data_IF_677852727958
#
_entry.id   IF_677852727958
#
_cell.length_a   1.000
_cell.length_b   1.000
_cell.length_c   1.000
_cell.angle_alpha   90.00
_cell.angle_beta   90.00
_cell.angle_gamma   90.00
#
_symmetry.space_group_name_H-M   'P 1'
#
loop_
_entity.id
_entity.type
_entity.pdbx_description
1 polymer ?
#
# COMPACT_ATOMS: atom_id res chain seq x y z
N UNK A 1 -18.80 7.81 3.84
CA UNK A 1 -17.99 7.23 3.96
C UNK A 1 -19.66 6.28 3.92
N UNK A 2 -19.09 5.07 3.65
CA UNK A 2 -20.51 3.66 3.50
C UNK A 2 -20.15 2.65 3.90
N UNK A 3 -20.33 2.21 5.85
CA UNK A 3 -19.77 0.99 5.97
C UNK A 3 -21.13 -0.17 5.89
N UNK A 4 -21.00 -1.52 5.73
CA UNK A 4 -22.08 -2.41 5.46
C UNK A 4 -22.28 -3.14 6.59
N UNK A 5 -21.29 -2.84 7.89
CA UNK A 5 -21.11 -3.76 8.66
C UNK A 5 -21.24 -2.67 9.93
N UNK A 6 -20.59 -3.36 11.35
CA UNK A 6 -20.85 -2.20 12.65
C UNK A 6 -19.67 -1.38 12.30
N UNK A 7 -19.84 -0.20 13.10
CA UNK A 7 -18.78 0.68 13.32
C UNK A 7 -18.58 1.02 14.86
N UNK A 8 -17.37 1.16 15.04
CA UNK A 8 -16.56 1.88 16.65
C UNK A 8 -15.53 2.77 15.91
N UNK A 9 -16.22 4.19 16.56
CA UNK A 9 -15.31 5.19 15.95
C UNK A 9 -14.86 6.36 17.04
N UNK A 10 -14.47 7.37 17.28
CA UNK A 10 -14.14 8.74 18.25
C UNK A 10 -15.53 9.53 17.72
N UNK A 11 -15.42 9.83 16.14
CA UNK A 11 -16.40 10.45 15.87
C UNK A 11 -17.30 10.10 14.59
N UNK A 12 -18.72 10.03 14.35
CA UNK A 12 -18.76 9.77 12.99
C UNK A 12 -19.54 11.26 12.34
N UNK A 13 -18.83 11.13 11.26
CA UNK A 13 -19.71 12.48 10.57
C UNK A 13 -19.88 12.18 9.06
N UNK A 14 -20.93 12.57 8.58
CA UNK A 14 -21.50 12.62 7.24
C UNK A 14 -21.08 11.12 6.57
N UNK A 15 -21.48 10.03 7.50
CA UNK A 15 -21.19 8.81 6.61
C UNK A 15 -22.62 7.87 7.37
N UNK A 16 -22.37 6.81 6.36
CA UNK A 16 -23.83 5.86 6.87
C UNK A 16 -23.19 4.20 6.77
N UNK A 17 -24.27 3.74 8.06
CA UNK A 17 -23.63 2.52 8.69
C UNK A 17 -25.25 1.88 8.73
N UNK A 18 -24.56 0.94 8.21
CA UNK A 18 -26.14 -0.40 7.86
C UNK A 18 -26.30 -0.80 9.18
N UNK A 19 -24.91 -1.46 9.87
CA UNK A 19 -24.86 -2.22 11.21
C UNK A 19 -24.89 -1.02 12.41
N UNK A 20 -24.91 -1.50 13.54
CA UNK A 20 -24.36 -0.73 14.88
C UNK A 20 -23.54 0.57 14.72
N UNK A 21 -23.37 1.42 15.33
CA UNK A 21 -22.60 2.29 15.64
C UNK A 21 -22.53 2.17 17.22
N UNK A 22 -21.22 2.25 17.48
CA UNK A 22 -20.75 2.49 19.16
C UNK A 22 -19.89 3.93 18.61
N UNK A 23 -19.72 4.84 19.46
CA UNK A 23 -18.60 6.54 19.39
C UNK A 23 -18.53 6.69 20.79
N UNK A 24 -17.42 7.38 20.49
CA UNK A 24 -16.59 7.84 21.93
C UNK A 24 -17.19 8.99 23.02
N UNK A 25 -17.45 8.98 23.81
CA UNK A 25 -17.96 9.97 24.48
C UNK A 25 -17.06 11.32 24.67
N UNK A 26 -17.47 12.48 23.75
CA UNK A 26 -17.07 13.70 23.43
C UNK A 26 -16.40 13.97 22.05
N UNK A 27 -16.62 12.79 21.60
CA UNK A 27 -17.30 12.51 19.72
C UNK A 27 -18.67 13.08 19.48
N UNK A 28 -18.70 13.29 17.92
CA UNK A 28 -19.86 13.85 17.58
C UNK A 28 -20.16 12.46 16.51
N UNK A 29 -21.96 12.40 16.21
CA UNK A 29 -22.65 11.64 15.29
C UNK A 29 -23.21 12.29 14.58
N UNK A 30 -22.72 12.34 13.24
CA UNK A 30 -23.91 13.37 12.47
C UNK A 30 -24.33 11.94 11.35
N UNK A 31 -24.12 10.63 11.51
CA UNK A 31 -23.96 9.68 10.39
C UNK A 31 -25.88 9.22 10.53
N UNK A 32 -25.96 8.34 9.74
CA UNK A 32 -26.84 7.60 9.18
C UNK A 32 -26.93 5.90 9.88
N UNK A 33 -27.65 5.46 10.83
CA UNK A 33 -27.13 4.17 11.20
C UNK A 33 -28.67 3.55 11.09
N UNK A 34 -27.98 2.24 10.34
CA UNK A 34 -29.31 1.40 10.52
C UNK A 34 -29.41 0.46 11.43
N UNK A 35 -28.87 -0.04 12.03
CA UNK A 35 -28.82 -0.38 13.45
C UNK A 35 -28.83 0.24 14.81
N UNK A 36 -28.44 0.23 16.08
CA UNK A 36 -28.34 0.74 17.27
C UNK A 36 -27.15 1.40 17.12
N UNK A 37 -27.20 3.26 17.96
CA UNK A 37 -26.51 3.71 17.97
C UNK A 37 -26.21 3.12 19.99
N UNK A 38 -25.13 2.91 20.13
CA UNK A 38 -24.04 3.32 21.66
C UNK A 38 -23.53 4.38 21.70
N UNK A 39 -23.03 4.62 23.04
CA UNK A 39 -21.79 5.54 23.34
C UNK A 39 -20.74 4.55 24.55
N UNK A 40 -19.71 4.83 24.41
CA UNK A 40 -18.41 4.67 25.10
C UNK A 40 -17.65 5.33 25.78
N UNK A 41 -16.98 4.88 26.99
CA UNK A 41 -16.54 6.01 27.72
C UNK A 41 -14.87 5.95 27.46
N UNK A 42 -14.49 4.74 27.48
CA UNK A 42 -13.28 4.35 27.29
C UNK A 42 -13.14 4.52 25.45
N UNK A 43 -11.32 5.39 25.80
CA UNK A 43 -11.39 5.34 24.04
C UNK A 43 -10.79 4.35 23.45
N UNK A 44 -10.54 4.49 22.14
CA UNK A 44 -10.42 3.13 21.04
C UNK A 44 -8.79 3.57 21.54
N UNK A 45 -7.89 2.58 22.00
CA UNK A 45 -6.83 2.66 22.14
C UNK A 45 -6.02 2.59 20.68
N UNK A 46 -5.08 3.05 20.25
CA UNK A 46 -4.03 3.17 19.28
C UNK A 46 -3.15 2.20 19.37
N UNK A 47 -3.42 1.56 17.75
CA UNK A 47 -2.26 0.35 17.45
C UNK A 47 -1.20 0.98 16.71
N UNK A 48 -0.06 0.06 17.06
CA UNK A 48 0.95 -0.32 16.24
C UNK A 48 0.81 -0.11 14.89
N UNK A 49 1.09 0.49 13.87
CA UNK A 49 1.49 0.07 12.23
C UNK A 49 2.30 -1.21 12.62
N UNK A 50 1.78 -2.22 11.57
CA UNK A 50 2.22 -4.03 11.45
C UNK A 50 3.55 -4.15 10.82
N UNK A 51 3.96 -3.29 10.27
CA UNK A 51 5.66 -3.23 9.91
C UNK A 51 6.39 -2.37 10.70
N UNK A 52 7.41 -2.86 11.17
CA UNK A 52 8.48 -2.11 12.16
C UNK A 52 9.25 -0.86 11.33
N UNK A 53 9.82 -0.33 11.99
CA UNK A 53 10.53 0.72 11.36
C UNK A 53 11.78 -0.13 11.06
N UNK A 54 12.50 -1.56 11.84
CA UNK A 54 13.33 -1.87 11.50
C UNK A 54 13.69 -2.67 10.45
N UNK A 55 12.10 -3.37 10.05
CA UNK A 55 11.86 -4.59 9.05
C UNK A 55 12.01 -3.35 7.70
N UNK A 56 11.37 -1.84 7.63
CA UNK A 56 11.50 -1.16 6.88
C UNK A 56 13.26 -0.63 6.52
N UNK A 57 14.20 -0.35 7.03
CA UNK A 57 15.17 -0.20 7.14
C UNK A 57 15.82 -1.59 6.76
N UNK A 58 15.79 -3.13 7.16
CA UNK A 58 15.92 -4.01 6.62
C UNK A 58 16.14 -3.81 5.13
N UNK A 59 14.86 -3.73 4.41
CA UNK A 59 14.76 -3.89 3.23
C UNK A 59 15.42 -2.33 2.38
N UNK A 60 15.20 -1.05 2.90
CA UNK A 60 16.17 -0.31 2.70
C UNK A 60 18.09 -1.10 1.91
N UNK A 61 18.68 -1.31 2.90
CA UNK A 61 20.01 -2.15 3.26
C UNK A 61 19.63 -2.98 2.00
N UNK A 62 18.80 -3.93 1.74
CA UNK A 62 18.52 -5.21 0.84
C UNK A 62 18.70 -4.83 -0.07
N UNK A 63 17.72 -3.35 -0.73
CA UNK A 63 17.96 -3.01 -2.12
C UNK A 63 18.94 -2.11 -2.03
N UNK A 64 19.83 -1.68 -1.21
CA UNK A 64 21.56 -0.97 -1.22
C UNK A 64 22.32 -1.60 -1.53
N UNK A 65 22.35 -2.73 -0.73
CA UNK A 65 23.25 -3.86 -1.14
C UNK A 65 23.48 -4.44 -2.93
N UNK A 66 22.01 -4.50 -2.90
CA UNK A 66 21.75 -5.00 -4.66
C UNK A 66 22.86 -3.25 -5.53
N UNK A 67 22.85 -2.86 -4.91
CA UNK A 67 23.63 -1.81 -5.54
C UNK A 67 22.92 -0.39 -6.20
N UNK A 68 23.55 0.81 -5.99
CA UNK A 68 22.63 1.81 -6.35
C UNK A 68 22.97 2.31 -8.11
N UNK A 69 21.64 3.10 -8.33
CA UNK A 69 21.57 3.38 -9.59
C UNK A 69 20.25 4.77 -9.85
N UNK A 70 21.11 5.75 -10.53
CA UNK A 70 20.55 7.04 -10.61
C UNK A 70 18.85 6.70 -10.64
N UNK A 71 17.83 8.19 -11.27
CA UNK A 71 16.73 7.69 -11.76
C UNK A 71 16.19 6.90 -12.51
N UNK A 72 15.08 6.05 -12.77
CA UNK A 72 14.65 5.32 -13.57
C UNK A 72 13.33 5.97 -14.50
N UNK A 73 13.25 6.30 -15.59
CA UNK A 73 12.48 6.30 -16.34
C UNK A 73 11.96 4.96 -17.43
N UNK A 74 10.68 4.87 -17.63
CA UNK A 74 10.27 3.67 -18.51
C UNK A 74 8.76 4.10 -18.98
N UNK A 75 9.04 3.76 -20.56
CA UNK A 75 7.57 4.62 -21.22
C UNK A 75 7.63 3.64 -22.39
N UNK A 76 6.48 4.16 -23.38
CA UNK A 76 5.82 3.79 -24.46
C UNK A 76 5.79 2.11 -24.53
N UNK A 77 6.46 1.24 -24.84
CA UNK A 77 6.19 -0.21 -24.80
C UNK A 77 7.71 -0.92 -23.79
N UNK A 78 8.63 -0.40 -23.57
CA UNK A 78 9.58 -0.27 -22.81
C UNK A 78 9.78 -1.29 -21.74
N UNK A 79 10.65 -2.19 -21.95
CA UNK A 79 10.23 -3.65 -20.43
C UNK A 79 11.44 -3.60 -19.84
N UNK A 80 11.66 -4.07 -18.42
CA UNK A 80 12.84 -3.28 -17.81
C UNK A 80 12.54 -4.53 -16.55
N UNK A 81 13.62 -5.69 -15.86
CA UNK A 81 13.95 -6.50 -15.22
C UNK A 81 14.81 -5.40 -13.92
N UNK A 82 14.37 -5.51 -12.66
CA UNK A 82 14.90 -4.73 -11.52
C UNK A 82 15.06 -5.57 -10.32
N UNK A 83 15.85 -5.14 -9.74
CA UNK A 83 15.96 -5.58 -8.07
C UNK A 83 16.57 -7.04 -7.71
N UNK A 84 17.25 -6.93 -6.26
CA UNK A 84 17.43 -6.06 -5.32
C UNK A 84 18.12 -4.59 -5.73
N UNK A 85 17.52 -3.14 -5.55
CA UNK A 85 18.43 -2.13 -5.96
C UNK A 85 17.62 -1.21 -5.68
N UNK A 86 18.65 0.23 -4.96
CA UNK A 86 18.45 1.21 -4.62
C UNK A 86 18.28 2.47 -6.21
N UNK A 87 17.45 2.86 -5.93
CA UNK A 87 17.41 4.16 -7.01
C UNK A 87 17.53 5.15 -6.23
N UNK A 88 18.85 6.33 -6.37
CA UNK A 88 18.86 6.93 -5.59
C UNK A 88 18.12 8.40 -6.84
N UNK A 89 16.90 8.83 -6.71
CA UNK A 89 16.24 9.62 -7.38
C UNK A 89 14.53 9.13 -7.39
N UNK A 90 14.13 9.47 -8.68
CA UNK A 90 12.81 8.93 -8.70
C UNK A 90 12.57 8.08 -10.02
N UNK A 91 11.39 7.19 -9.46
CA UNK A 91 10.84 6.19 -10.61
C UNK A 91 9.73 6.64 -11.08
N UNK A 92 9.61 6.49 -12.58
CA UNK A 92 8.87 7.12 -13.65
C UNK A 92 8.21 5.32 -14.25
N UNK A 93 7.24 5.08 -14.29
CA UNK A 93 6.95 4.20 -15.06
C UNK A 93 5.11 4.33 -15.68
N UNK A 94 5.72 4.44 -17.32
CA UNK A 94 3.98 5.36 -18.17
C UNK A 94 3.89 4.47 -19.38
N UNK A 95 2.44 4.84 -19.92
CA UNK A 95 2.12 4.14 -20.98
C UNK A 95 1.88 2.62 -21.35
N UNK A 96 2.71 1.79 -21.77
CA UNK A 96 2.31 0.37 -21.54
C UNK A 96 3.19 -0.33 -21.25
N UNK A 97 4.74 0.79 -20.30
CA UNK A 97 5.49 -0.18 -20.03
C UNK A 97 6.16 -0.73 -19.17
N UNK A 98 6.43 -2.42 -18.87
CA UNK A 98 6.49 -3.18 -17.45
C UNK A 98 7.83 -2.90 -16.98
N UNK A 99 7.65 -2.65 -15.58
CA UNK A 99 9.11 -3.23 -14.52
C UNK A 99 8.20 -4.64 -14.39
N UNK A 100 9.29 -5.21 -14.50
CA UNK A 100 9.57 -6.56 -13.56
C UNK A 100 10.20 -6.16 -12.09
N UNK A 101 9.68 -6.82 -11.01
CA UNK A 101 11.00 -6.45 -10.01
C UNK A 101 11.33 -8.18 -9.29
N UNK A 102 12.42 -7.80 -9.77
CA UNK A 102 13.35 -9.48 -9.78
C UNK A 102 13.74 -9.57 -8.05
N UNK A 103 13.81 -7.90 -7.04
CA UNK A 103 13.72 -8.39 -5.89
C UNK A 103 13.65 -6.82 -4.90
N UNK A 104 13.48 -6.45 -4.11
CA UNK A 104 13.01 -5.38 -3.52
C UNK A 104 14.12 -4.20 -4.10
N UNK A 105 13.29 -3.05 -4.17
CA UNK A 105 13.49 -1.61 -5.03
C UNK A 105 13.27 -0.82 -4.01
N UNK A 106 13.94 0.20 -3.84
CA UNK A 106 14.10 1.41 -2.99
C UNK A 106 14.28 2.69 -3.52
N UNK A 107 13.14 3.61 -3.69
CA UNK A 107 14.07 4.71 -4.26
C UNK A 107 13.55 5.59 -3.16
N UNK A 108 14.76 6.87 -3.69
CA UNK A 108 14.77 7.84 -2.47
C UNK A 108 13.79 9.20 -2.96
N UNK A 109 13.47 9.36 -3.77
CA UNK A 109 12.62 10.12 -4.46
C UNK A 109 11.14 9.32 -4.57
N UNK A 110 10.27 10.16 -5.68
CA UNK A 110 8.95 9.58 -5.68
C UNK A 110 8.84 8.38 -6.62
N UNK A 111 7.19 7.61 -6.72
CA UNK A 111 7.19 6.45 -7.76
C UNK A 111 6.10 7.21 -8.51
N UNK A 112 6.05 7.24 -9.76
CA UNK A 112 4.69 7.62 -10.35
C UNK A 112 4.52 6.46 -11.35
N UNK A 113 3.39 5.93 -11.22
CA UNK A 113 2.74 5.00 -12.58
C UNK A 113 2.03 5.47 -13.39
N UNK A 114 1.42 5.52 -14.57
CA UNK A 114 0.53 6.20 -14.95
C UNK A 114 0.66 5.32 -16.60
N UNK A 115 -1.10 5.62 -16.80
CA UNK A 115 -1.11 5.04 -18.18
C UNK A 115 -1.88 3.69 -17.81
N UNK A 116 -1.66 2.82 -19.10
CA UNK A 116 -1.76 1.13 -18.76
C UNK A 116 -0.37 0.51 -18.56
N UNK A 117 0.64 0.90 -17.43
CA UNK A 117 1.99 0.84 -17.12
C UNK A 117 1.68 -0.36 -15.92
N UNK A 118 2.64 -0.88 -15.65
CA UNK A 118 3.09 -1.98 -15.27
C UNK A 118 4.00 -2.36 -14.01
N UNK A 119 3.56 -2.60 -12.94
CA UNK A 119 4.78 -3.08 -12.23
C UNK A 119 4.44 -4.40 -11.58
N UNK A 120 5.09 -5.44 -11.37
CA UNK A 120 4.74 -6.83 -11.20
C UNK A 120 6.20 -7.42 -10.80
N UNK A 121 5.72 -8.36 -10.12
CA UNK A 121 6.80 -9.17 -9.42
C UNK A 121 7.48 -10.13 -10.21
N UNK A 122 9.05 -10.42 -10.65
CA UNK A 122 9.13 -11.90 -11.23
C UNK A 122 8.55 -13.41 -10.99
N UNK A 123 8.13 -14.08 -12.06
CA UNK A 123 7.65 -14.70 -11.67
C UNK A 123 8.28 -16.10 -10.81
N UNK A 124 9.60 -15.78 -10.49
CA UNK A 124 10.11 -16.91 -9.16
C UNK A 124 10.05 -16.54 -7.88
N UNK A 125 9.40 -15.42 -8.04
CA UNK A 125 8.85 -15.44 -6.33
C UNK A 125 7.52 -16.75 -6.04
N UNK A 126 6.94 -16.99 -7.14
CA UNK A 126 5.76 -17.95 -6.63
C UNK A 126 4.92 -17.83 -6.08
N UNK A 127 4.37 -18.48 -4.91
CA UNK A 127 3.28 -17.53 -4.01
C UNK A 127 4.14 -16.37 -2.98
N UNK A 128 5.76 -16.39 -2.77
CA UNK A 128 6.18 -15.41 -2.47
C UNK A 128 5.45 -13.78 -2.58
N UNK A 129 5.00 -13.20 -1.38
CA UNK A 129 5.39 -11.36 -1.63
C UNK A 129 5.87 -10.98 -2.13
N UNK A 130 6.23 -9.43 -2.31
CA UNK A 130 7.03 -8.82 -2.94
C UNK A 130 7.56 -7.57 -2.61
N UNK A 131 8.33 -6.85 -2.06
CA UNK A 131 8.48 -5.21 -1.99
C UNK A 131 8.50 -4.16 -2.73
N UNK A 132 8.46 -2.71 -3.11
CA UNK A 132 8.59 -1.92 -3.40
C UNK A 132 8.86 -0.45 -2.43
N UNK A 133 9.51 -0.14 -2.41
CA UNK A 133 9.20 0.95 -1.21
C UNK A 133 10.01 2.70 -1.65
N UNK A 134 9.36 3.69 -1.39
CA UNK A 134 10.09 5.33 -1.54
C UNK A 134 9.65 5.98 -0.04
N UNK A 135 10.97 6.87 -0.40
CA UNK A 135 10.60 7.84 0.75
C UNK A 135 10.17 9.18 0.28
N UNK A 136 9.44 9.14 -0.91
CA UNK A 136 9.00 10.14 -1.80
C UNK A 136 7.20 9.60 -1.59
N UNK A 137 6.67 10.40 -2.25
CA UNK A 137 5.01 9.87 -2.49
C UNK A 137 5.25 9.18 -3.76
N UNK A 138 3.70 7.92 -3.74
CA UNK A 138 3.98 7.38 -4.72
C UNK A 138 2.56 7.38 -5.48
N UNK A 139 2.49 7.10 -6.67
CA UNK A 139 0.80 8.13 -7.43
C UNK A 139 1.02 6.78 -8.70
N UNK A 140 0.05 5.69 -8.13
CA UNK A 140 -0.45 4.97 -9.37
C UNK A 140 -1.63 5.87 -9.80
N UNK A 141 -1.71 5.80 -11.47
CA UNK A 141 -2.70 6.71 -11.69
C UNK A 141 -3.28 6.18 -13.66
N UNK A 142 -4.62 6.11 -14.13
CA UNK A 142 -5.02 6.10 -15.01
C UNK A 142 -4.71 4.61 -16.06
N UNK A 143 -5.45 3.57 -14.97
CA UNK A 143 -5.35 2.20 -15.46
C UNK A 143 -4.05 1.27 -15.21
N UNK A 144 -3.00 2.15 -14.41
CA UNK A 144 -1.68 1.17 -14.53
C UNK A 144 -2.25 -0.14 -13.20
N UNK A 145 -1.46 -0.65 -13.44
CA UNK A 145 -1.34 -2.24 -12.74
C UNK A 145 -0.27 -2.50 -11.89
N UNK A 146 -0.47 -2.92 -10.03
CA UNK A 146 0.38 -2.97 -9.78
C UNK A 146 0.50 -4.63 -9.09
N UNK A 147 1.03 -5.33 -9.29
CA UNK A 147 0.94 -6.41 -9.44
C UNK A 147 2.15 -7.75 -8.66
N UNK A 148 1.49 -8.78 -8.03
CA UNK A 148 2.08 -10.11 -7.54
C UNK A 148 2.90 -10.81 -8.65
N UNK A 149 3.27 -11.82 -8.29
CA UNK A 149 4.03 -12.67 -9.07
C UNK A 149 3.11 -13.36 -10.56
N UNK A 150 2.05 -13.34 -9.97
CA UNK A 150 0.87 -13.96 -10.83
C UNK A 150 0.01 -15.23 -10.74
N UNK A 151 0.78 -15.75 -9.13
CA UNK A 151 0.00 -16.83 -8.54
C UNK A 151 -0.05 -16.55 -7.01
N UNK A 152 -1.26 -17.80 -7.16
CA UNK A 152 -2.07 -17.28 -5.43
C UNK A 152 -1.32 -17.11 -4.39
N UNK A 153 -1.53 -15.75 -3.81
CA UNK A 153 -1.12 -15.22 -2.42
C UNK A 153 0.13 -14.99 -2.50
N UNK A 154 0.70 -14.61 -3.66
CA UNK A 154 1.97 -13.32 -4.36
C UNK A 154 1.54 -12.30 -4.42
N UNK A 155 1.47 -11.54 -3.58
CA UNK A 155 1.10 -9.76 -3.68
C UNK A 155 2.41 -8.71 -3.60
N UNK A 156 2.38 -7.84 -3.98
CA UNK A 156 3.13 -6.44 -4.20
C UNK A 156 2.90 -5.08 -3.03
N UNK A 157 3.74 -5.27 -2.48
CA UNK A 157 4.19 -4.58 -1.43
C UNK A 157 4.24 -3.08 -1.77
N UNK A 158 3.61 -2.12 -1.72
CA UNK A 158 4.02 -0.76 -1.64
C UNK A 158 4.06 0.24 -0.79
N UNK A 159 4.72 0.85 -0.75
CA UNK A 159 5.56 1.43 0.79
C UNK A 159 5.94 2.68 0.61
N UNK A 160 5.03 3.51 1.21
CA UNK A 160 5.72 4.88 1.38
C UNK A 160 6.27 5.25 2.70
N UNK A 161 7.38 5.83 3.28
CA UNK A 161 7.67 6.40 4.21
C UNK A 161 7.28 7.82 4.17
N UNK A 162 7.19 8.51 3.47
CA UNK A 162 6.51 9.79 3.53
C UNK A 162 5.73 10.73 4.38
N UNK A 163 5.61 11.52 5.30
CA UNK A 163 4.93 11.83 6.14
C UNK A 163 3.42 12.12 5.32
N UNK A 164 3.59 12.62 4.58
CA UNK A 164 2.42 13.59 4.09
C UNK A 164 1.43 13.28 4.08
N UNK A 165 -0.17 14.08 4.32
CA UNK A 165 -1.59 13.46 4.12
C UNK A 165 -1.43 12.48 2.53
N UNK A 166 -0.97 12.81 1.87
CA UNK A 166 -1.16 12.20 0.76
C UNK A 166 0.14 11.51 -0.11
N UNK A 167 0.92 10.66 1.06
CA UNK A 167 1.58 9.87 0.56
C UNK A 167 1.83 9.19 -0.39
N UNK A 168 0.81 8.30 -0.55
CA UNK A 168 0.32 7.62 -1.52
C UNK A 168 -0.97 7.77 -2.21
N UNK A 169 -1.37 7.96 -3.27
CA UNK A 169 -3.12 8.52 -3.94
C UNK A 169 -2.58 8.06 -5.36
N UNK A 170 -3.52 7.05 -4.81
CA UNK A 170 -4.56 6.04 -5.85
C UNK A 170 -5.92 6.49 -6.51
N UNK A 171 -5.53 6.57 -8.11
CA UNK A 171 -7.22 7.13 -8.62
C UNK A 171 -7.29 6.12 -9.78
N UNK A 172 -8.05 5.58 -10.48
CA UNK A 172 -8.58 5.33 -11.60
C UNK A 172 -7.57 3.95 -11.78
N UNK A 173 -7.77 2.92 -10.47
CA UNK A 173 -6.79 1.69 -10.86
C UNK A 173 -5.82 1.40 -10.23
N UNK A 174 -5.81 0.07 -9.23
CA UNK A 174 -4.86 -0.44 -8.68
C UNK A 174 -5.65 -2.02 -8.72
N UNK A 175 -5.30 -2.99 -9.03
CA UNK A 175 -5.85 -4.31 -8.83
C UNK A 175 -4.64 -5.01 -8.02
N UNK A 176 -4.85 -5.52 -6.82
CA UNK A 176 -4.00 -6.43 -6.16
C UNK A 176 -2.76 -5.98 -5.60
N UNK A 177 -3.02 -4.84 -5.16
CA UNK A 177 -1.29 -4.38 -4.55
C UNK A 177 -2.19 -4.10 -2.99
N UNK A 178 -0.92 -4.02 -2.13
CA UNK A 178 -1.23 -3.77 -0.63
C UNK A 178 -0.27 -2.35 -0.74
N UNK A 179 -1.20 -1.53 -0.28
CA UNK A 179 -0.74 0.22 0.31
C UNK A 179 -0.28 0.61 1.40
N UNK A 180 0.42 0.44 1.65
CA UNK A 180 1.31 1.08 3.33
C UNK A 180 1.93 2.06 2.92
N UNK A 181 1.67 2.92 4.40
CA UNK A 181 2.42 4.35 4.93
C UNK A 181 3.03 4.21 6.04
N UNK A 182 4.26 4.70 6.57
CA UNK A 182 4.53 4.59 7.95
C UNK A 182 4.61 5.71 8.90
N UNK A 183 3.98 6.45 8.01
CA UNK A 183 3.98 7.83 8.64
C UNK A 183 2.95 8.82 7.57
N UNK A 184 2.54 8.46 6.64
CA UNK A 184 1.40 10.12 5.76
C UNK A 184 0.39 8.89 6.11
N UNK A 185 -0.57 9.79 5.02
CA UNK A 185 -2.12 9.21 4.31
C UNK A 185 -1.57 8.66 3.27
N UNK A 186 -2.75 8.22 2.84
CA UNK A 186 -3.30 7.23 1.79
C UNK A 186 -4.61 8.10 1.19
N UNK A 187 -4.66 8.36 -0.03
CA UNK A 187 -5.68 9.34 -0.81
C UNK A 187 -6.09 8.52 -1.95
N UNK A 188 -7.51 7.85 -2.19
CA UNK A 188 -7.84 7.33 -2.77
C UNK A 188 -8.92 7.72 -3.53
N UNK A 189 -9.08 7.54 -5.04
CA UNK A 189 -10.24 8.23 -5.51
C UNK A 189 -11.01 7.43 -6.47
N UNK A 190 -12.05 7.48 -7.14
CA UNK A 190 -13.05 7.08 -8.51
C UNK A 190 -12.42 5.59 -7.99
N UNK A 191 -13.22 4.72 -8.79
CA UNK A 191 -13.31 2.98 -8.65
C UNK A 191 -12.45 2.37 -8.57
N UNK A 192 -11.97 1.66 -7.36
CA UNK A 192 -10.50 1.48 -6.73
C UNK A 192 -11.27 -0.03 -5.81
N UNK A 193 -10.03 -1.43 -5.96
CA UNK A 193 -9.89 -2.33 -5.40
C UNK A 193 -8.77 -2.91 -4.86
N UNK A 194 -8.03 -2.19 -3.78
CA UNK A 194 -7.22 -2.66 -3.43
C UNK A 194 -7.34 -3.85 -2.08
N UNK A 195 -6.33 -4.79 -1.92
CA UNK A 195 -6.77 -5.82 -1.02
C UNK A 195 -6.40 -5.12 0.09
N UNK A 196 -5.74 -4.62 0.70
CA UNK A 196 -5.42 -3.72 1.82
C UNK A 196 -4.91 -2.72 1.60
N UNK A 197 -4.76 -1.42 2.47
CA UNK A 197 -4.50 -0.21 2.54
C UNK A 197 -4.71 0.06 4.26
N UNK A 198 -2.83 0.41 4.53
CA UNK A 198 -2.89 1.08 6.14
C UNK A 198 -1.96 1.99 5.89
N UNK A 199 -1.98 3.06 6.68
CA UNK A 199 -1.38 4.18 7.06
C UNK A 199 -2.31 4.67 7.98
N UNK A 200 -1.63 5.93 8.25
CA UNK A 200 -2.13 6.95 8.98
C UNK A 200 -3.58 7.58 9.20
N UNK A 201 -3.75 8.12 7.90
CA UNK A 201 -5.04 8.60 7.60
C UNK A 201 -5.42 8.62 6.16
N UNK A 202 -6.65 7.68 5.95
CA UNK A 202 -7.54 7.60 4.72
C UNK A 202 -8.08 8.37 4.28
N UNK A 203 -8.22 8.45 3.07
CA UNK A 203 -8.90 9.68 2.41
C UNK A 203 -9.47 8.92 1.23
N UNK A 204 -10.88 9.12 0.63
CA UNK A 204 -11.71 8.46 0.12
C UNK A 204 -12.61 9.59 -0.70
N UNK A 205 -12.17 9.65 -2.25
CA UNK A 205 -13.25 10.22 -2.72
C UNK A 205 -13.92 9.41 -3.74
N UNK A 206 -14.76 10.15 -4.88
CA UNK A 206 -15.23 9.85 -5.90
C UNK A 206 -16.09 8.04 -6.22
N UNK A 207 -16.58 7.89 -4.96
CA UNK A 207 -16.81 6.21 -4.95
C UNK A 207 -16.34 5.40 -4.77
N UNK A 208 -14.93 5.37 -4.14
CA UNK A 208 -14.27 4.75 -3.47
C UNK A 208 -14.64 3.11 -3.10
N UNK A 209 -14.12 1.78 -3.48
CA UNK A 209 -14.67 0.67 -2.55
C UNK A 209 -13.30 0.31 -2.29
N UNK A 210 -13.33 0.10 -0.89
CA UNK A 210 -12.15 -0.79 -0.63
C UNK A 210 -12.53 -1.84 -0.30
N UNK A 211 -12.25 -3.61 -0.99
CA UNK A 211 -12.24 -4.74 -0.46
C UNK A 211 -11.43 -5.63 -0.07
N UNK A 212 -11.20 -5.39 1.60
CA UNK A 212 -10.46 -6.01 2.33
C UNK A 212 -10.88 -7.77 1.92
N UNK A 213 -9.28 -8.66 1.72
CA UNK A 213 -9.13 -9.92 1.51
C UNK A 213 -8.50 -10.42 3.21
N UNK A 214 -9.83 -11.27 3.67
CA UNK A 214 -9.46 -11.96 4.89
C UNK A 214 -8.15 -12.62 4.45
N UNK A 215 -7.15 -12.66 5.59
CA UNK A 215 -6.29 -13.35 5.75
C UNK A 215 -4.75 -12.82 5.19
N UNK A 216 -4.68 -11.58 4.93
CA UNK A 216 -3.71 -11.04 4.49
C UNK A 216 -2.55 -10.83 5.77
N UNK A 217 -2.98 -10.71 6.74
CA UNK A 217 -2.28 -10.16 8.03
C UNK A 217 -1.05 -11.12 8.29
N UNK A 218 -1.60 -12.48 7.25
CA UNK A 218 -0.50 -13.74 7.74
C UNK A 218 0.55 -13.67 5.77
N UNK A 219 0.61 -12.64 5.33
CA UNK A 219 1.08 -12.59 3.93
C UNK A 219 2.90 -12.01 4.33
N UNK A 220 3.43 -13.61 4.11
CA UNK A 220 5.09 -13.17 3.70
C UNK A 220 5.57 -12.39 2.88
N UNK A 221 6.41 -11.09 3.55
CA UNK A 221 7.11 -10.27 2.12
C UNK A 221 8.26 -10.79 2.33
N UNK A 222 8.50 -11.20 1.08
CA UNK A 222 9.76 -11.81 0.89
C UNK A 222 10.79 -10.49 0.31
N UNK A 223 12.29 -10.62 0.44
CA UNK A 223 13.43 -9.64 -0.31
C UNK A 223 13.41 -9.77 -1.51
N UNK A 224 13.05 -11.23 -2.08
CA UNK A 224 13.26 -11.94 -3.58
C UNK A 224 13.04 -13.19 -3.38
N UNK A 225 13.01 -13.90 -4.82
CA UNK A 225 12.97 -15.48 -4.95
C UNK A 225 14.45 -16.70 -4.51
N UNK A 226 15.53 -15.76 -4.14
CA UNK A 226 16.97 -15.57 -3.49
C UNK A 226 17.04 -15.48 -1.90
N UNK A 227 15.95 -14.60 -1.46
CA UNK A 227 16.23 -14.02 -0.05
C UNK A 227 16.45 -15.37 0.85
N UNK A 228 17.68 -15.40 1.23
CA UNK A 228 18.54 -16.26 2.14
C UNK A 228 18.16 -15.91 3.64
N UNK A 229 17.65 -16.94 4.51
CA UNK A 229 17.81 -16.70 6.43
C UNK A 229 18.86 -15.99 6.78
N UNK A 230 19.10 -14.95 7.13
CA UNK A 230 20.48 -14.76 7.71
C UNK A 230 19.77 -14.90 9.50
N UNK A 231 20.41 -16.10 10.10
CA UNK A 231 20.57 -16.43 11.68
C UNK A 231 20.98 -14.81 12.34
N UNK A 232 20.97 -14.47 12.95
CA UNK A 232 21.46 -13.19 13.69
C UNK A 232 21.90 -13.44 14.79
N UNK A 233 21.75 -14.50 15.27
CA UNK A 233 22.04 -14.92 16.58
C UNK A 233 21.49 -16.60 17.27
N UNK A 234 22.73 -17.32 17.58
CA UNK A 234 21.57 -18.07 18.89
C UNK A 234 21.50 -17.57 20.33
#
# INVERSE_FOLDING_TARGET
MHVKGNALVYSCINSTIDGNLTYVTGGTNTCTVGGTTSIQSAEIPSQPLPISQSQIDGWKNDAEDGGIIGSVTLSGTQTMSLGPKKINGNLSVSNSAILTLTGTVYVTGNITVSNSAKIKLASGYGSLSGVILSDGTITPSNSSALQGSGQAGSYLLVLSTNASNSAITVSNSATGAIFYTSAGGVTVSNIFAAREVTGYKLIMNNNAVITYESGLASAFFSSGPSGGWKVVSW
#
